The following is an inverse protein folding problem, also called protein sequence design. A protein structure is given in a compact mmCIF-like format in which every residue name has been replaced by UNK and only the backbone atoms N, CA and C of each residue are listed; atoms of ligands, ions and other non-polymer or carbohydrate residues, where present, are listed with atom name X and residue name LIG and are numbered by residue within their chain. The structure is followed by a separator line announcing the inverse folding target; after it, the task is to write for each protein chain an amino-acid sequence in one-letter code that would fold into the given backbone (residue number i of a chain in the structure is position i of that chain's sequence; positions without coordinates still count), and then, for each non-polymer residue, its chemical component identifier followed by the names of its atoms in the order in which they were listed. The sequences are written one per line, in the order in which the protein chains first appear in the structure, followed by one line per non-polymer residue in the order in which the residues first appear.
data_IF_603960502656
#
_entry.id   IF_603960502656
#
_cell.length_a   1.000
_cell.length_b   1.000
_cell.length_c   1.000
_cell.angle_alpha   90.00
_cell.angle_beta   90.00
_cell.angle_gamma   90.00
#
_symmetry.space_group_name_H-M   'P 1'
#
loop_
_entity.id
_entity.type
_entity.pdbx_description
1 polymer ?
#
# COMPACT_ATOMS: atom_id res chain seq x y z
N UNK A 1 18.52 -2.94 -25.83
CA UNK A 1 18.44 -3.31 -24.88
C UNK A 1 17.02 -2.26 -23.95
N UNK A 2 16.54 -3.25 -23.10
CA UNK A 2 14.78 -2.91 -22.38
C UNK A 2 15.69 -1.85 -21.40
N UNK A 3 15.29 -0.57 -21.11
CA UNK A 3 14.86 0.37 -19.90
C UNK A 3 14.72 -0.43 -18.61
N UNK A 4 15.70 -0.66 -17.21
CA UNK A 4 15.26 -1.27 -16.75
C UNK A 4 15.20 -0.16 -15.12
N UNK A 5 14.31 -0.49 -14.20
CA UNK A 5 13.58 0.99 -13.35
C UNK A 5 14.73 0.34 -12.28
N UNK A 6 15.33 2.02 -11.97
CA UNK A 6 16.07 2.05 -11.35
C UNK A 6 16.07 3.12 -10.34
N UNK A 7 17.08 3.15 -9.25
CA UNK A 7 16.24 4.99 -8.53
C UNK A 7 16.52 6.23 -9.49
N UNK A 8 15.40 6.87 -9.45
CA UNK A 8 15.07 8.09 -9.87
C UNK A 8 14.26 7.90 -11.17
N UNK A 9 14.11 6.89 -11.41
CA UNK A 9 13.03 6.20 -12.72
C UNK A 9 11.47 6.61 -12.13
N UNK A 10 10.94 7.60 -12.84
CA UNK A 10 9.23 7.33 -12.85
C UNK A 10 9.00 6.16 -13.32
N UNK A 11 7.84 5.11 -12.64
CA UNK A 11 7.49 4.19 -12.73
C UNK A 11 5.96 3.96 -13.11
N UNK A 12 5.47 3.42 -13.92
CA UNK A 12 4.31 3.50 -14.16
C UNK A 12 3.30 1.76 -13.63
N UNK A 13 2.69 1.68 -12.92
CA UNK A 13 2.62 -0.11 -12.61
C UNK A 13 0.96 -0.19 -12.28
N UNK A 14 0.61 -1.13 -12.78
CA UNK A 14 -0.49 -1.81 -12.51
C UNK A 14 -0.13 -2.71 -11.32
N UNK A 15 -0.80 -2.92 -10.45
CA UNK A 15 -0.72 -3.41 -9.08
C UNK A 15 -2.29 -4.16 -8.19
N UNK A 16 -2.47 -5.24 -8.02
CA UNK A 16 -3.28 -5.62 -6.78
C UNK A 16 -2.31 -6.05 -5.88
N UNK A 17 -3.27 -5.42 -4.76
CA UNK A 17 -2.73 -5.88 -3.19
C UNK A 17 -4.14 -6.98 -2.53
N UNK A 18 -3.14 -7.75 -2.14
CA UNK A 18 -3.79 -8.46 -1.09
C UNK A 18 -3.51 -9.23 0.39
N UNK A 19 -4.30 -9.52 0.70
CA UNK A 19 -3.80 -10.47 1.91
C UNK A 19 -3.61 -11.75 1.68
N UNK A 20 -3.41 -12.72 2.47
CA UNK A 20 -2.33 -14.08 2.76
C UNK A 20 -3.95 -15.38 2.28
N UNK A 21 -5.30 -14.32 3.15
CA UNK A 21 -6.53 -15.12 2.55
C UNK A 21 -6.63 -15.10 1.17
N UNK A 22 -6.25 -14.29 0.20
CA UNK A 22 -6.52 -14.14 -1.05
C UNK A 22 -7.37 -12.52 -1.16
N UNK A 23 -7.61 -12.24 0.54
CA UNK A 23 -8.76 -11.17 0.35
C UNK A 23 -8.09 -9.98 -0.42
N UNK A 24 -8.67 -9.16 -1.39
CA UNK A 24 -7.80 -8.03 -1.76
C UNK A 24 -8.44 -6.90 -1.73
N UNK A 25 -7.30 -6.38 -1.06
CA UNK A 25 -7.69 -5.01 0.05
C UNK A 25 -7.66 -3.86 -0.91
N UNK A 26 -6.35 -3.72 -1.73
CA UNK A 26 -6.46 -2.35 -3.12
C UNK A 26 -6.03 -3.09 -4.52
N UNK A 27 -6.89 -2.41 -5.57
CA UNK A 27 -5.85 -2.94 -6.88
C UNK A 27 -6.24 -1.32 -7.86
N UNK A 28 -5.22 -1.36 -8.74
CA UNK A 28 -5.21 -0.59 -9.79
C UNK A 28 -5.83 -1.08 -11.10
N UNK A 29 -6.87 -1.98 -10.97
CA UNK A 29 -7.12 -3.04 -12.01
C UNK A 29 -8.56 -2.03 -12.17
N UNK A 30 -8.72 -1.71 -13.38
CA UNK A 30 -10.15 -1.06 -14.28
C UNK A 30 -9.43 0.77 -13.94
N UNK A 31 -8.79 1.39 -13.47
CA UNK A 31 -8.16 2.53 -13.59
C UNK A 31 -6.86 2.47 -13.61
N UNK A 32 -6.47 4.02 -13.38
CA UNK A 32 -5.43 4.19 -14.21
C UNK A 32 -3.82 3.47 -13.24
N UNK A 33 -2.62 3.35 -13.88
CA UNK A 33 -1.69 2.62 -13.16
C UNK A 33 -1.18 4.13 -12.08
N UNK A 34 -0.79 2.97 -10.77
CA UNK A 34 0.20 3.98 -9.89
C UNK A 34 1.44 4.41 -10.70
N UNK A 35 2.02 5.55 -10.82
CA UNK A 35 2.72 6.13 -10.79
C UNK A 35 3.53 6.71 -9.63
N UNK A 36 5.02 6.67 -9.70
CA UNK A 36 5.94 6.91 -8.61
C UNK A 36 7.33 7.12 -9.23
N UNK A 37 7.50 8.00 -7.99
CA UNK A 37 9.51 7.68 -8.56
C UNK A 37 10.24 6.85 -7.93
N UNK A 38 10.77 5.95 -8.05
CA UNK A 38 11.65 4.93 -7.14
C UNK A 38 12.87 5.46 -6.73
N UNK A 39 12.86 5.70 -5.22
CA UNK A 39 14.17 6.16 -3.95
C UNK A 39 13.25 7.67 -3.55
N UNK A 40 11.98 7.83 -3.81
CA UNK A 40 11.44 9.02 -3.19
C UNK A 40 10.57 8.59 -1.96
N UNK A 41 10.17 7.50 -1.89
CA UNK A 41 9.59 6.57 -0.06
C UNK A 41 7.76 7.46 -0.79
N UNK A 42 7.40 7.46 -1.87
CA UNK A 42 5.88 7.28 -2.20
C UNK A 42 5.10 6.22 -2.00
N UNK A 43 6.06 5.27 -2.46
CA UNK A 43 5.23 4.13 -1.77
C UNK A 43 5.59 3.23 -0.46
N UNK A 44 5.30 2.09 -0.14
CA UNK A 44 5.49 1.01 0.70
C UNK A 44 6.84 0.88 0.22
N UNK A 45 8.10 0.17 1.11
CA UNK A 45 9.51 0.18 0.88
C UNK A 45 9.24 -0.98 0.58
N UNK A 46 9.08 -2.12 0.77
CA UNK A 46 8.93 -3.42 -0.36
C UNK A 46 8.07 -3.83 -1.54
N UNK A 47 7.65 -2.67 -1.51
CA UNK A 47 6.57 -2.24 -3.03
C UNK A 47 7.68 -1.72 -3.82
N UNK A 48 8.15 -0.74 -3.63
CA UNK A 48 9.24 0.35 -4.18
C UNK A 48 10.68 -0.98 -4.70
N UNK A 49 10.87 -1.63 -3.63
CA UNK A 49 12.25 -2.50 -3.94
C UNK A 49 12.11 -3.73 -4.79
N UNK A 50 10.76 -4.15 -4.71
CA UNK A 50 10.16 -5.28 -5.55
C UNK A 50 10.45 -4.72 -7.41
N UNK A 51 9.72 -3.32 -7.30
CA UNK A 51 10.11 -2.76 -8.51
C UNK A 51 11.17 -2.50 -9.60
N UNK A 52 12.08 -2.45 -8.45
CA UNK A 52 13.94 -2.05 -9.03
C UNK A 52 14.46 -3.17 -9.81
N UNK A 53 14.80 -3.03 -10.82
CA UNK A 53 15.21 -3.91 -11.58
C UNK A 53 14.39 -4.38 -12.32
N UNK A 54 12.97 -4.34 -12.50
CA UNK A 54 11.77 -4.61 -13.34
C UNK A 54 12.29 -3.99 -14.75
N UNK A 55 11.93 -4.99 -15.45
CA UNK A 55 11.72 -4.38 -17.05
C UNK A 55 10.22 -4.44 -17.90
N UNK A 56 10.19 -2.81 -18.48
CA UNK A 56 8.57 -2.95 -18.97
C UNK A 56 7.93 -3.99 -19.41
N UNK A 57 6.77 -4.74 -18.96
CA UNK A 57 6.06 -5.39 -19.34
C UNK A 57 6.08 -6.75 -18.59
N UNK A 58 7.22 -6.69 -17.37
CA UNK A 58 7.37 -7.67 -16.23
C UNK A 58 6.34 -7.29 -15.48
N UNK A 59 6.22 -9.00 -14.99
CA UNK A 59 4.73 -9.74 -13.92
C UNK A 59 5.66 -9.92 -12.72
N UNK A 60 5.54 -9.49 -11.48
CA UNK A 60 5.76 -10.15 -10.31
C UNK A 60 5.03 -10.04 -9.05
N UNK A 61 5.18 -11.54 -8.80
CA UNK A 61 4.71 -11.65 -7.38
C UNK A 61 5.59 -11.73 -6.28
N UNK A 62 5.56 -10.95 -5.06
CA UNK A 62 6.45 -10.56 -3.90
C UNK A 62 5.59 -10.43 -2.66
N UNK A 63 5.66 -11.30 -1.69
CA UNK A 63 5.39 -11.31 0.02
C UNK A 63 6.10 -10.27 0.65
N UNK A 64 5.47 -9.32 1.15
CA UNK A 64 6.46 -8.09 1.86
C UNK A 64 5.71 -8.14 2.90
N UNK A 65 6.93 -8.35 4.42
CA UNK A 65 6.79 -8.53 5.83
C UNK A 65 6.00 -7.22 5.97
N UNK A 66 5.66 -6.92 7.44
CA UNK A 66 4.82 -5.54 7.98
C UNK A 66 5.89 -4.82 7.75
N UNK A 67 6.52 -4.90 8.30
CA UNK A 67 7.72 -3.96 8.56
C UNK A 67 8.69 -3.31 7.51
N UNK A 68 8.33 -3.92 6.07
CA UNK A 68 8.44 -3.04 4.64
C UNK A 68 7.21 -2.44 4.60
N UNK A 69 5.83 -3.03 4.56
CA UNK A 69 4.56 -2.80 4.62
C UNK A 69 4.34 -1.37 5.21
N UNK A 70 2.75 -1.67 6.53
CA UNK A 70 2.66 -0.67 6.83
C UNK A 70 2.32 -0.38 8.16
N UNK A 71 3.20 -1.54 8.63
CA UNK A 71 4.13 -2.11 10.11
C UNK A 71 3.25 -3.02 10.68
N UNK A 72 3.69 -3.11 12.00
CA UNK A 72 3.40 -4.17 12.98
C UNK A 72 2.07 -3.86 13.30
N UNK A 73 0.63 -4.29 13.62
CA UNK A 73 -0.27 -4.06 15.04
C UNK A 73 0.35 -2.98 16.46
N UNK A 74 0.05 -1.99 16.80
CA UNK A 74 0.30 -1.23 18.08
C UNK A 74 -0.77 -1.01 18.93
N UNK A 75 -0.77 -1.94 19.67
CA UNK A 75 -1.62 -1.89 20.64
C UNK A 75 -2.23 -0.41 21.17
N UNK A 76 -0.87 0.28 21.62
CA UNK A 76 -1.20 1.52 22.00
C UNK A 76 -1.42 2.55 21.09
N UNK A 77 -1.87 2.25 19.91
CA UNK A 77 -2.77 2.89 18.76
C UNK A 77 -4.34 2.70 19.09
N UNK A 78 -4.42 1.83 20.42
CA UNK A 78 -6.41 1.43 20.88
C UNK A 78 -6.60 2.69 21.83
N UNK A 79 -7.28 3.36 21.75
CA UNK A 79 -7.98 3.90 22.59
C UNK A 79 -9.55 3.77 22.71
N UNK A 80 -9.66 3.33 24.03
CA UNK A 80 -11.38 3.08 24.31
C UNK A 80 -11.93 4.57 25.08
N UNK A 81 -12.94 5.33 24.47
CA UNK A 81 -13.52 6.74 24.71
C UNK A 81 -14.83 6.85 24.99
N UNK A 82 -14.86 6.81 26.37
CA UNK A 82 -16.60 7.54 26.42
C UNK A 82 -17.37 8.18 25.51
N UNK A 83 -18.69 7.43 25.40
CA UNK A 83 -19.00 7.80 23.52
C UNK A 83 -19.70 9.36 24.01
N UNK A 84 -20.13 10.05 25.49
CA UNK A 84 -20.09 11.13 25.77
C UNK A 84 -18.63 12.28 25.10
N UNK A 85 -17.58 11.89 25.40
CA UNK A 85 -16.86 12.32 25.13
C UNK A 85 -16.72 12.93 23.56
N UNK A 86 -17.64 12.13 22.52
CA UNK A 86 -17.44 12.46 21.16
C UNK A 86 -18.61 13.07 20.77
N UNK A 87 -18.36 14.47 20.53
CA UNK A 87 -19.20 15.77 20.16
C UNK A 87 -19.46 15.51 18.78
N UNK A 88 -19.77 14.69 18.18
CA UNK A 88 -20.29 14.50 17.10
C UNK A 88 -22.00 14.43 16.62
N UNK A 89 -22.08 15.13 15.41
CA UNK A 89 -23.52 15.13 14.67
C UNK A 89 -23.85 14.20 14.46
N UNK A 90 -23.20 13.22 14.28
CA UNK A 90 -24.19 11.96 13.54
C UNK A 90 -24.32 10.78 14.81
N UNK A 91 -24.85 9.65 13.96
CA UNK A 91 -25.14 8.27 14.88
C UNK A 91 -23.73 7.61 14.54
N UNK A 92 -23.36 7.24 15.26
CA UNK A 92 -21.65 6.51 15.32
C UNK A 92 -22.33 4.80 15.33
N UNK A 93 -21.64 4.19 14.23
CA UNK A 93 -21.72 2.97 13.97
C UNK A 93 -20.41 2.08 13.66
N UNK A 94 -20.20 0.59 14.22
CA UNK A 94 -19.36 0.17 13.77
C UNK A 94 -18.43 -0.09 12.62
N UNK A 95 -17.15 0.12 12.36
CA UNK A 95 -16.03 0.56 11.68
C UNK A 95 -16.37 1.73 10.81
N UNK A 96 -16.83 2.74 11.40
CA UNK A 96 -16.63 4.19 10.95
C UNK A 96 -14.98 5.19 10.91
N UNK A 97 -14.96 5.78 9.78
CA UNK A 97 -13.33 5.84 9.91
C UNK A 97 -13.23 7.70 9.57
#
# INVERSE_FOLDING_TARGET
MGQRAEKGSIVRVHYTGRLRDGFVFDSSEGGEPLEFVIGAGMVIPGFERAVIGMQVGEKKTVEIPPEEAYGAYIEEFVKEVPRSELHVDFELVEGMT
#
